data_IF_085955561166
#
_entry.id   IF_085955561166
#
_cell.length_a   1.000
_cell.length_b   1.000
_cell.length_c   1.000
_cell.angle_alpha   90.00
_cell.angle_beta   90.00
_cell.angle_gamma   90.00
#
_symmetry.space_group_name_H-M   'P 1'
#
loop_
_entity.id
_entity.type
_entity.pdbx_description
1 polymer ?
#
# COMPACT_ATOMS: atom_id res chain seq x y z
N UNK A 1 -10.95 15.27 4.40
CA UNK A 1 -9.95 16.52 3.64
C UNK A 1 -10.57 17.10 2.33
N UNK A 2 -11.52 16.32 1.56
CA UNK A 2 -12.59 16.97 0.55
C UNK A 2 -13.41 17.79 1.25
N UNK A 3 -14.51 17.27 1.89
CA UNK A 3 -15.26 17.82 3.12
C UNK A 3 -14.66 18.94 3.78
N UNK A 4 -13.44 18.91 3.90
CA UNK A 4 -12.54 20.04 4.95
C UNK A 4 -11.92 21.38 4.32
N UNK A 5 -11.74 21.04 2.77
CA UNK A 5 -11.58 21.92 1.88
C UNK A 5 -12.67 22.06 0.94
N UNK A 6 -14.12 21.79 2.05
CA UNK A 6 -15.09 22.32 0.61
C UNK A 6 -15.20 22.00 -0.36
N UNK A 7 -14.75 21.28 -1.21
CA UNK A 7 -14.34 21.26 -2.64
C UNK A 7 -15.95 20.89 -3.35
N UNK A 8 -16.23 21.35 -4.46
CA UNK A 8 -17.28 20.97 -5.04
C UNK A 8 -17.43 19.49 -5.52
N UNK A 9 -18.72 19.15 -6.47
CA UNK A 9 -18.88 17.90 -6.56
C UNK A 9 -18.07 17.57 -8.18
N UNK A 10 -17.80 18.23 -8.95
CA UNK A 10 -17.27 17.89 -9.95
C UNK A 10 -15.68 17.93 -9.54
N UNK A 11 -15.02 18.89 -9.18
CA UNK A 11 -13.65 18.09 -8.17
C UNK A 11 -13.40 17.17 -7.53
N UNK A 12 -14.44 16.66 -6.80
CA UNK A 12 -14.34 16.04 -5.95
C UNK A 12 -14.77 14.34 -7.03
N UNK A 13 -15.90 14.58 -7.42
CA UNK A 13 -16.08 13.35 -8.64
C UNK A 13 -15.11 12.82 -9.11
N UNK A 14 -14.06 14.13 -9.70
CA UNK A 14 -12.52 13.79 -10.27
C UNK A 14 -11.75 13.19 -10.01
N UNK A 15 -11.43 13.74 -8.63
CA UNK A 15 -10.85 12.92 -7.35
C UNK A 15 -10.63 11.70 -7.07
N UNK A 16 -12.17 11.20 -6.62
CA UNK A 16 -12.37 10.08 -6.42
C UNK A 16 -12.51 8.97 -7.90
N UNK A 17 -12.44 9.52 -8.78
CA UNK A 17 -12.13 9.02 -10.25
C UNK A 17 -10.64 8.28 -10.27
N UNK A 18 -9.74 9.52 -10.40
CA UNK A 18 -7.81 9.32 -10.46
C UNK A 18 -7.57 8.16 -9.37
N UNK A 19 -8.76 8.43 -7.88
CA UNK A 19 -8.28 8.00 -6.91
C UNK A 19 -8.32 6.20 -7.24
N UNK A 20 -9.85 5.91 -7.65
CA UNK A 20 -9.86 4.65 -7.87
C UNK A 20 -9.22 4.01 -8.94
N UNK A 21 -9.15 4.49 -10.40
CA UNK A 21 -8.47 4.31 -11.46
C UNK A 21 -7.12 3.69 -10.74
N UNK A 22 -6.27 4.53 -9.83
CA UNK A 22 -4.75 3.94 -9.37
C UNK A 22 -5.04 3.03 -8.74
N UNK A 23 -5.58 2.87 -7.73
CA UNK A 23 -6.01 1.66 -6.93
C UNK A 23 -6.26 0.73 -7.51
N UNK A 24 -7.11 0.86 -8.97
CA UNK A 24 -7.75 -0.43 -9.42
C UNK A 24 -6.22 -1.15 -10.26
N UNK A 25 -6.01 -0.27 -11.08
CA UNK A 25 -4.56 -0.78 -11.89
C UNK A 25 -3.22 -1.34 -11.18
N UNK A 26 -2.87 -0.67 -9.69
CA UNK A 26 -2.20 -1.10 -8.41
C UNK A 26 -2.50 -2.45 -8.19
N UNK A 27 -3.51 -2.38 -7.85
CA UNK A 27 -3.96 -4.25 -7.53
C UNK A 27 -3.83 -5.17 -8.65
N UNK A 28 -4.14 -4.78 -10.23
CA UNK A 28 -4.00 -5.92 -11.10
C UNK A 28 -2.13 -5.94 -11.22
N UNK A 29 -1.72 -4.55 -11.04
CA UNK A 29 -0.56 -5.05 -11.64
C UNK A 29 0.45 -5.41 -10.14
N UNK A 30 -0.12 -5.44 -9.34
CA UNK A 30 0.59 -6.38 -7.33
C UNK A 30 0.34 -7.91 -7.68
N UNK A 31 -1.13 -7.70 -8.15
CA UNK A 31 -1.13 -9.57 -8.52
C UNK A 31 -1.09 -9.96 -9.63
N UNK A 32 -0.68 -9.40 -10.87
CA UNK A 32 0.36 -10.15 -11.83
C UNK A 32 1.42 -10.48 -11.44
N UNK A 33 2.17 -9.47 -10.55
CA UNK A 33 3.59 -10.02 -10.21
C UNK A 33 3.77 -10.79 -8.91
N UNK A 34 2.82 -10.99 -8.45
CA UNK A 34 2.81 -11.88 -7.46
C UNK A 34 2.79 -13.35 -8.01
N UNK A 35 1.64 -13.37 -9.10
CA UNK A 35 1.68 -15.03 -9.39
C UNK A 35 2.66 -14.89 -10.66
N UNK A 36 3.22 -14.04 -10.91
CA UNK A 36 4.36 -14.17 -11.56
C UNK A 36 5.97 -14.70 -10.56
N UNK A 37 6.32 -13.69 -9.85
CA UNK A 37 7.32 -14.11 -9.03
C UNK A 37 6.41 -15.61 -7.80
N UNK A 38 5.91 -15.84 -7.54
CA UNK A 38 5.53 -16.95 -6.84
C UNK A 38 6.13 -16.80 -5.62
N UNK A 39 6.70 -15.80 -4.69
CA UNK A 39 7.26 -15.69 -4.04
C UNK A 39 6.45 -16.09 -1.93
N UNK A 40 7.78 -16.87 -1.58
CA UNK A 40 6.54 -17.16 -0.47
C UNK A 40 6.69 -16.45 0.80
N UNK A 41 5.76 -16.47 1.62
CA UNK A 41 5.42 -15.34 2.47
C UNK A 41 6.58 -15.96 4.16
N UNK A 42 6.92 -14.69 5.04
CA UNK A 42 7.57 -14.82 5.84
C UNK A 42 7.44 -16.19 6.97
N UNK A 43 6.04 -16.35 6.86
CA UNK A 43 5.98 -17.62 7.87
C UNK A 43 6.00 -18.83 7.13
N UNK A 44 6.00 -18.90 6.08
CA UNK A 44 6.98 -20.32 5.23
C UNK A 44 8.57 -20.39 5.43
N UNK A 45 9.25 -19.44 5.28
CA UNK A 45 10.07 -18.85 5.05
C UNK A 45 11.06 -19.08 6.14
N UNK A 46 10.47 -18.72 7.26
CA UNK A 46 10.92 -18.74 8.39
C UNK A 46 10.97 -19.97 8.94
N UNK A 47 10.19 -20.72 9.22
CA UNK A 47 9.92 -21.83 9.18
C UNK A 47 10.54 -23.17 8.59
N UNK A 48 11.34 -22.77 7.28
CA UNK A 48 11.73 -23.98 6.13
C UNK A 48 13.37 -22.79 6.27
N UNK A 49 13.57 -21.93 6.97
CA UNK A 49 14.96 -21.39 6.49
C UNK A 49 15.85 -22.54 6.37
N UNK A 50 16.01 -23.58 6.66
CA UNK A 50 17.06 -24.74 6.46
C UNK A 50 17.13 -25.20 4.61
N UNK A 51 16.43 -24.88 4.03
CA UNK A 51 16.09 -25.03 2.81
C UNK A 51 16.59 -23.87 1.92
N UNK A 52 16.54 -22.60 2.55
CA UNK A 52 16.51 -21.16 1.32
C UNK A 52 18.33 -21.16 0.91
N UNK A 53 19.30 -21.46 1.06
CA UNK A 53 20.63 -21.99 1.25
C UNK A 53 21.15 -20.34 1.57
N UNK A 54 20.95 -19.99 2.46
CA UNK A 54 21.55 -18.76 2.98
C UNK A 54 22.11 -19.17 4.54
N UNK A 55 23.19 -19.32 4.94
CA UNK A 55 23.94 -19.90 6.34
C UNK A 55 23.49 -18.43 7.10
N UNK A 56 23.24 -17.73 6.78
CA UNK A 56 22.82 -16.53 8.18
C UNK A 56 21.01 -16.53 8.22
N UNK A 57 20.74 -17.46 7.72
CA UNK A 57 19.23 -17.44 8.51
C UNK A 57 18.74 -18.60 9.27
N UNK A 58 18.39 -18.86 9.94
CA UNK A 58 18.03 -20.42 11.23
C UNK A 58 16.47 -20.68 11.02
N UNK A 59 16.49 -21.82 10.97
CA UNK A 59 15.42 -22.39 10.94
C UNK A 59 14.06 -22.28 12.27
N UNK A 60 13.28 -21.69 12.66
CA UNK A 60 12.31 -21.44 13.99
C UNK A 60 10.82 -21.74 13.09
N UNK A 61 11.09 -23.19 13.80
CA UNK A 61 9.73 -24.04 13.68
C UNK A 61 8.18 -23.74 14.45
N UNK A 62 8.68 -22.60 14.81
CA UNK A 62 7.82 -22.06 16.13
C UNK A 62 7.23 -20.81 15.92
N UNK A 63 8.07 -19.96 15.08
CA UNK A 63 7.45 -18.10 14.80
C UNK A 63 6.32 -18.47 14.41
N UNK A 64 5.56 -17.25 15.02
CA UNK A 64 4.15 -16.94 14.33
C UNK A 64 4.09 -15.47 14.24
N UNK A 65 3.04 -14.99 13.23
CA UNK A 65 3.44 -13.74 12.51
C UNK A 65 2.20 -13.40 13.45
N UNK A 66 2.24 -11.54 13.83
CA UNK A 66 1.10 -11.35 14.55
C UNK A 66 -0.24 -11.36 13.92
N UNK A 67 -0.43 -11.21 13.15
CA UNK A 67 -1.68 -11.44 12.09
C UNK A 67 -1.99 -12.74 11.50
N UNK A 68 -3.01 -13.31 10.92
CA UNK A 68 -2.96 -14.24 10.22
C UNK A 68 -2.31 -14.29 8.64
N UNK A 69 -2.00 -14.74 8.31
CA UNK A 69 -0.68 -15.14 6.72
C UNK A 69 -2.06 -15.09 5.75
N UNK A 70 -2.22 -14.27 4.52
CA UNK A 70 -3.40 -14.39 3.92
C UNK A 70 -3.14 -15.61 3.02
N UNK A 71 -3.91 -15.84 2.28
CA UNK A 71 -3.46 -17.07 1.33
C UNK A 71 -3.10 -16.40 -0.16
N UNK A 72 -2.09 -15.66 -0.58
CA UNK A 72 -1.12 -15.35 -1.36
C UNK A 72 -0.38 -14.65 -1.63
N UNK A 73 0.45 -14.92 -2.74
CA UNK A 73 2.10 -14.89 -2.60
C UNK A 73 2.55 -13.32 -1.71
N UNK A 74 3.70 -13.45 -1.47
CA UNK A 74 4.32 -12.00 -0.36
C UNK A 74 4.54 -11.47 -1.80
N UNK A 75 5.45 -11.12 -2.81
CA UNK A 75 5.94 -9.87 -3.47
C UNK A 75 5.23 -9.68 -4.84
N UNK A 76 5.18 -8.12 -4.93
CA UNK A 76 4.93 -7.05 -4.11
C UNK A 76 4.11 -7.19 -3.14
N UNK A 77 4.25 -6.42 -2.21
CA UNK A 77 3.11 -5.98 -1.57
C UNK A 77 1.74 -5.41 -2.03
N UNK A 78 0.46 -5.37 -2.05
CA UNK A 78 -0.13 -5.17 -2.70
C UNK A 78 -0.90 -4.04 -2.14
N UNK A 79 -0.97 -4.19 -0.56
CA UNK A 79 -1.61 -3.31 0.60
C UNK A 79 -0.56 -2.03 0.62
N UNK A 80 0.84 -2.25 0.06
CA UNK A 80 1.63 -1.06 0.13
C UNK A 80 1.50 -0.25 -1.21
N UNK A 81 0.91 -1.09 -2.10
CA UNK A 81 0.77 -0.70 -3.86
C UNK A 81 -0.30 0.17 -4.00
N UNK A 82 -1.37 -0.32 -3.37
CA UNK A 82 -3.11 0.52 -3.07
C UNK A 82 -2.53 2.24 -2.16
N UNK A 83 -2.05 1.87 -1.33
CA UNK A 83 -1.74 3.08 -0.26
C UNK A 83 -0.94 4.03 -0.71
N UNK A 84 0.40 3.47 -2.09
CA UNK A 84 1.04 4.71 -2.16
C UNK A 84 0.22 5.14 -3.56
N UNK A 85 -0.09 4.59 -4.37
CA UNK A 85 -1.32 4.48 -5.58
C UNK A 85 -1.93 5.79 -5.14
N UNK A 86 -2.51 5.55 -4.12
CA UNK A 86 -3.68 6.41 -3.49
C UNK A 86 -3.03 7.72 -3.11
N UNK A 87 -1.82 7.80 -1.96
CA UNK A 87 -0.93 8.35 -1.74
C UNK A 87 -0.58 9.81 -3.08
N UNK A 88 -0.18 9.15 -4.39
CA UNK A 88 0.31 10.22 -5.06
C UNK A 88 -0.85 10.84 -5.70
N UNK A 89 -1.59 10.14 -5.60
CA UNK A 89 -3.06 11.12 -6.56
C UNK A 89 -3.53 11.70 -5.47
N UNK A 90 -3.91 11.41 -4.24
CA UNK A 90 -4.08 12.52 -3.34
C UNK A 90 -3.04 13.51 -2.84
N UNK A 91 -2.16 13.23 -2.89
CA UNK A 91 -1.27 14.26 -3.08
C UNK A 91 -1.38 15.71 -4.13
N UNK A 92 -0.90 14.71 -5.29
CA UNK A 92 -1.21 15.63 -6.79
C UNK A 92 -2.50 16.76 -6.69
N UNK A 93 -3.67 15.98 -5.93
CA UNK A 93 -4.94 16.52 -5.89
C UNK A 93 -5.22 17.38 -5.25
N UNK A 94 -4.49 17.40 -3.88
CA UNK A 94 -5.19 18.24 -2.45
C UNK A 94 -3.49 19.05 -2.08
N UNK A 95 -2.65 18.58 -2.32
CA UNK A 95 -1.02 19.01 -1.99
C UNK A 95 0.02 18.68 -1.76
N UNK A 96 1.01 18.55 -1.43
CA UNK A 96 2.17 17.62 -0.42
C UNK A 96 1.74 17.51 1.19
N UNK A 97 1.59 18.42 1.62
CA UNK A 97 1.49 18.71 3.03
C UNK A 97 0.36 18.74 3.96
N UNK A 98 -0.83 18.35 3.83
CA UNK A 98 -2.24 18.15 4.38
C UNK A 98 -2.26 17.07 5.50
N UNK A 99 -2.40 17.39 6.46
CA UNK A 99 -2.27 17.07 7.80
C UNK A 99 -3.99 16.50 7.49
N UNK A 100 -4.00 15.33 7.86
CA UNK A 100 -5.46 14.64 8.19
C UNK A 100 -5.54 13.63 9.56
N UNK A 101 -6.84 13.28 10.45
CA UNK A 101 -7.15 12.43 10.99
C UNK A 101 -7.67 11.15 10.38
N UNK A 102 -7.24 9.81 10.34
CA UNK A 102 -7.89 8.80 10.52
C UNK A 102 -8.83 8.29 11.55
N UNK A 103 -10.04 7.62 11.54
CA UNK A 103 -10.25 6.27 12.37
C UNK A 103 -10.49 4.99 11.98
N UNK A 104 -9.64 3.73 12.38
CA UNK A 104 -9.69 2.72 11.55
C UNK A 104 -10.76 1.80 12.41
N UNK A 105 -11.99 1.41 11.85
CA UNK A 105 -13.05 0.81 12.37
C UNK A 105 -12.33 -0.63 12.71
N UNK A 106 -11.45 -1.26 12.60
CA UNK A 106 -10.29 -2.51 12.59
C UNK A 106 -9.38 -2.37 13.00
N UNK A 107 -9.07 -1.10 13.92
CA UNK A 107 -7.70 -1.12 14.65
C UNK A 107 -7.69 -1.79 16.22
N UNK A 108 -6.82 -2.39 16.90
CA UNK A 108 -6.54 -2.32 18.37
C UNK A 108 -5.85 -1.70 18.79
N UNK A 109 -6.75 -0.94 20.10
CA UNK A 109 -7.81 -0.82 20.33
C UNK A 109 -8.67 -0.15 19.24
N UNK A 110 -10.26 -0.77 19.51
CA UNK A 110 -11.08 -0.64 18.24
C UNK A 110 -11.31 0.81 18.19
N UNK A 111 -11.75 1.07 17.32
CA UNK A 111 -11.91 2.88 16.31
C UNK A 111 -10.55 3.92 17.20
N UNK A 112 -9.78 3.22 17.15
CA UNK A 112 -8.06 4.29 17.23
C UNK A 112 -8.46 5.43 16.29
N UNK A 113 -8.18 6.59 16.35
CA UNK A 113 -7.79 7.57 15.39
C UNK A 113 -6.57 7.74 15.41
N UNK A 114 -5.47 8.04 14.56
CA UNK A 114 -4.38 8.45 13.81
C UNK A 114 -4.24 9.84 13.06
N UNK A 115 -3.54 10.39 13.38
CA UNK A 115 -2.91 11.42 12.60
C UNK A 115 -1.86 11.53 11.96
N UNK A 116 -2.20 11.86 10.68
CA UNK A 116 -1.13 12.05 9.66
C UNK A 116 -1.06 13.60 9.37
N UNK A 117 0.66 13.86 8.49
CA UNK A 117 1.28 15.05 8.39
C UNK A 117 0.98 14.87 7.07
N UNK A 118 1.31 14.08 6.28
CA UNK A 118 1.02 14.00 4.50
C UNK A 118 0.17 12.28 4.31
N UNK A 119 -0.09 12.11 3.13
CA UNK A 119 -0.23 11.16 2.41
C UNK A 119 0.95 10.28 2.11
N UNK A 120 1.87 10.78 1.94
CA UNK A 120 3.02 10.11 2.06
C UNK A 120 3.42 9.37 3.61
N UNK A 121 3.01 9.86 4.48
CA UNK A 121 3.42 9.64 5.78
C UNK A 121 2.20 8.32 5.91
N UNK A 122 1.01 8.37 5.42
CA UNK A 122 0.18 7.05 5.69
C UNK A 122 0.36 5.99 5.01
N UNK A 123 0.76 6.48 3.76
CA UNK A 123 1.35 5.16 2.69
C UNK A 123 2.59 4.57 3.18
N UNK A 124 3.61 4.65 3.85
CA UNK A 124 4.28 4.40 4.37
C UNK A 124 4.13 3.66 5.56
N UNK A 125 3.48 4.44 6.16
CA UNK A 125 2.93 3.61 7.49
C UNK A 125 2.05 2.72 7.33
N UNK A 126 1.46 2.65 6.43
CA UNK A 126 0.22 1.39 5.61
C UNK A 126 1.30 0.23 5.36
N UNK A 127 2.59 0.50 4.08
CA UNK A 127 3.61 -0.54 4.15
C UNK A 127 4.08 -1.18 5.45
N UNK A 128 4.63 -0.48 6.41
CA UNK A 128 5.39 -0.74 7.92
C UNK A 128 4.32 -1.64 8.58
N UNK A 129 3.10 -1.59 8.28
CA UNK A 129 2.05 -2.38 9.46
C UNK A 129 2.01 -3.80 8.77
N UNK A 130 2.59 -3.91 7.33
CA UNK A 130 2.35 -5.29 7.32
C UNK A 130 3.90 -5.69 7.36
N UNK A 131 5.12 -5.48 7.41
CA UNK A 131 6.50 -5.96 8.11
C UNK A 131 6.29 -6.17 9.46
N UNK A 132 5.58 -4.98 9.81
CA UNK A 132 4.81 -5.36 11.86
C UNK A 132 4.21 -6.53 11.88
N UNK A 133 3.37 -6.89 11.11
CA UNK A 133 2.29 -7.73 11.02
C UNK A 133 3.33 -9.47 11.16
N UNK A 134 4.35 -9.21 10.56
CA UNK A 134 4.80 -10.61 10.26
C UNK A 134 4.35 -11.09 8.70
N UNK A 135 3.91 -10.21 8.17
CA UNK A 135 3.19 -10.67 6.79
C UNK A 135 3.59 -10.43 5.47
N UNK A 136 4.93 -9.63 5.46
CA UNK A 136 5.32 -9.27 4.37
C UNK A 136 7.08 -9.17 4.50
N UNK A 137 7.83 -9.64 3.91
CA UNK A 137 9.26 -8.79 3.56
C UNK A 137 9.22 -7.64 3.65
N UNK A 138 10.08 -6.97 4.29
CA UNK A 138 10.50 -5.23 4.16
C UNK A 138 10.49 -5.01 2.25
N UNK A 139 11.45 -6.12 1.66
CA UNK A 139 11.55 -5.41 0.35
C UNK A 139 10.62 -5.59 -0.36
N UNK A 140 9.47 -6.49 0.02
CA UNK A 140 8.44 -6.72 -0.66
C UNK A 140 7.00 -5.34 -0.44
N UNK A 141 7.10 -4.59 0.70
CA UNK A 141 6.56 -3.53 0.90
C UNK A 141 7.42 -2.74 0.12
N UNK A 142 8.90 -2.01 -0.11
CA UNK A 142 9.57 -1.24 -0.71
C UNK A 142 8.95 -1.23 -2.13
N UNK A 143 9.37 -2.40 -2.71
CA UNK A 143 8.55 -3.04 -4.15
C UNK A 143 7.40 -1.97 -4.47
N UNK A 144 6.42 -2.28 -3.59
CA UNK A 144 5.00 -2.25 -3.47
C UNK A 144 4.85 -0.72 -3.26
N UNK A 145 5.66 -0.56 -2.69
CA UNK A 145 5.67 1.23 -2.86
C UNK A 145 5.76 2.02 -3.81
N UNK A 146 6.96 1.62 -4.51
CA UNK A 146 7.91 2.11 -5.60
C UNK A 146 6.56 1.47 -7.43
N UNK A 147 5.91 0.43 -6.71
CA UNK A 147 4.67 -0.13 -7.66
C UNK A 147 3.32 1.09 -7.73
N UNK A 148 3.15 1.17 -6.27
CA UNK A 148 2.10 1.89 -6.39
C UNK A 148 2.29 3.63 -6.76
N UNK A 149 3.98 4.32 -6.69
CA UNK A 149 4.01 5.35 -7.37
C UNK A 149 4.76 5.29 -8.44
N UNK A 150 4.66 4.29 -9.20
CA UNK A 150 4.63 4.70 -10.72
C UNK A 150 3.05 4.19 -11.49
N UNK A 151 2.43 4.10 -10.70
CA UNK A 151 0.69 3.47 -11.32
C UNK A 151 -0.07 4.85 -10.90
N UNK A 152 0.51 5.21 -10.24
CA UNK A 152 -0.46 7.05 -9.47
C UNK A 152 0.19 7.64 -10.24
N UNK A 153 1.02 7.89 -10.72
CA UNK A 153 2.20 9.12 -11.66
C UNK A 153 1.57 8.81 -12.71
N UNK A 154 1.56 7.76 -13.50
CA UNK A 154 1.30 7.28 -14.92
C UNK A 154 -0.51 7.37 -14.91
N UNK A 155 -1.41 7.26 -13.64
CA UNK A 155 -2.90 7.73 -14.21
C UNK A 155 -2.99 9.19 -13.98
N UNK A 156 -2.28 9.95 -13.26
CA UNK A 156 -2.33 11.59 -12.87
C UNK A 156 -1.80 11.98 -14.61
N UNK A 157 -0.57 11.65 -15.17
CA UNK A 157 -0.30 12.16 -16.37
C UNK A 157 -1.05 11.66 -17.29
N UNK A 158 -1.84 10.56 -17.74
CA UNK A 158 -2.61 10.39 -18.86
C UNK A 158 -4.05 10.16 -18.92
N UNK A 159 -4.91 10.19 -17.31
CA UNK A 159 -6.45 10.41 -17.26
C UNK A 159 -7.17 11.54 -16.70
N UNK A 160 -8.02 11.91 -17.56
CA UNK A 160 -8.65 13.54 -16.75
C UNK A 160 -7.76 14.48 -16.93
N UNK A 161 -6.59 14.86 -17.72
CA UNK A 161 -6.17 15.83 -17.92
C UNK A 161 -7.02 17.13 -18.50
N UNK A 162 -6.47 17.74 -17.89
CA UNK A 162 -6.84 19.68 -18.95
C UNK A 162 -6.83 19.33 -20.12
N UNK A 163 -8.05 20.06 -20.79
CA UNK A 163 -8.22 20.12 -21.93
C UNK A 163 -7.68 21.06 -22.40
N UNK A 164 -6.27 20.65 -23.47
CA UNK A 164 -5.56 21.33 -24.24
C UNK A 164 -6.10 22.93 -25.29
N UNK A 165 -5.74 23.75 -24.65
CA UNK A 165 -6.35 25.11 -25.02
C UNK A 165 -6.40 25.20 -26.35
#
# INVERSE_FOLDING_TARGET
VATDKKMDLVNTARAFALLNMAMADAYTSGWDAKFHYNFWRPFTAIRNAGIDNNEATATDTKWEPLMPTPPVQDYPSTHSALGNAAAVVLTNVFGNSVSFSMTSPTADPTKATRQFKSFRQAAEENADSRVIAGLHFRFSCIAGLELGNNVGDWIIKNHLTPVSK
#
